data_IF_021787742037
#
_entry.id   IF_021787742037
#
_cell.length_a   1.000
_cell.length_b   1.000
_cell.length_c   1.000
_cell.angle_alpha   90.00
_cell.angle_beta   90.00
_cell.angle_gamma   90.00
#
_symmetry.space_group_name_H-M   'P 1'
#
loop_
_entity.id
_entity.type
_entity.pdbx_description
1 polymer ?
#
# COMPACT_ATOMS: atom_id res chain seq x y z
N UNK A 1 -6.42 -3.19 20.43
CA UNK A 1 -7.48 -2.93 20.32
C UNK A 1 -8.32 -1.41 19.91
N UNK A 2 -7.74 -0.59 21.77
CA UNK A 2 -8.06 0.48 21.98
C UNK A 2 -7.51 1.73 20.79
N UNK A 3 -6.39 1.79 20.60
CA UNK A 3 -5.85 3.29 20.01
C UNK A 3 -6.67 3.05 18.67
N UNK A 4 -6.80 2.04 17.83
CA UNK A 4 -7.38 1.89 16.95
C UNK A 4 -9.11 2.49 16.80
N UNK A 5 -9.50 2.25 18.13
CA UNK A 5 -10.78 2.17 18.62
C UNK A 5 -11.11 4.08 19.14
N UNK A 6 -9.97 4.36 19.17
CA UNK A 6 -9.72 6.09 19.49
C UNK A 6 -9.77 7.03 18.20
N UNK A 7 -9.17 6.33 16.69
CA UNK A 7 -8.88 7.27 15.67
C UNK A 7 -9.99 7.29 15.31
N UNK A 8 -11.17 6.13 15.36
CA UNK A 8 -12.51 6.13 14.20
C UNK A 8 -13.39 6.28 15.08
N UNK A 9 -13.79 6.64 16.14
CA UNK A 9 -14.93 6.55 16.43
C UNK A 9 -15.80 7.89 16.18
N UNK A 10 -15.65 8.39 15.05
CA UNK A 10 -16.24 9.48 14.45
C UNK A 10 -16.63 9.40 12.84
N UNK A 11 -16.70 8.35 12.31
CA UNK A 11 -17.02 8.16 10.75
C UNK A 11 -18.33 7.29 11.20
N UNK A 12 -19.41 7.25 10.46
CA UNK A 12 -20.53 6.90 10.87
C UNK A 12 -21.94 6.44 11.52
N UNK A 13 -22.08 7.64 12.15
CA UNK A 13 -23.26 7.63 12.95
C UNK A 13 -24.30 8.30 12.47
N UNK A 14 -25.63 8.09 12.33
CA UNK A 14 -26.87 9.07 11.45
C UNK A 14 -26.72 10.41 12.50
N UNK A 15 -25.95 10.32 13.36
CA UNK A 15 -26.35 11.15 14.56
C UNK A 15 -25.06 12.22 14.30
N UNK A 16 -24.40 12.72 13.09
CA UNK A 16 -23.26 13.18 13.50
C UNK A 16 -23.36 14.23 14.04
N UNK A 17 -23.72 15.12 14.87
CA UNK A 17 -24.32 16.18 15.69
C UNK A 17 -23.19 17.63 14.46
N UNK A 18 -24.83 18.33 14.29
CA UNK A 18 -24.17 19.67 13.82
C UNK A 18 -22.84 19.89 14.27
N UNK A 19 -22.02 19.74 14.49
CA UNK A 19 -20.62 20.68 15.25
C UNK A 19 -19.85 19.62 14.54
N UNK A 20 -19.90 18.82 13.45
CA UNK A 20 -18.60 18.47 12.06
C UNK A 20 -18.07 19.66 11.77
N UNK A 21 -17.19 19.92 11.99
CA UNK A 21 -16.72 21.48 11.36
C UNK A 21 -15.65 21.06 10.55
N UNK A 22 -15.86 20.95 9.20
CA UNK A 22 -15.18 20.93 8.27
C UNK A 22 -14.07 22.84 7.97
N UNK A 23 -12.85 22.26 8.25
CA UNK A 23 -12.20 23.01 7.88
C UNK A 23 -11.28 22.90 6.68
N UNK A 24 -11.45 23.17 4.87
CA UNK A 24 -11.00 22.90 3.98
C UNK A 24 -10.57 24.56 3.55
N UNK A 25 -9.50 24.46 3.86
CA UNK A 25 -9.14 25.80 3.42
C UNK A 25 -8.99 26.25 1.91
N UNK A 26 -9.16 25.25 1.09
CA UNK A 26 -9.17 24.92 -0.02
C UNK A 26 -10.57 24.50 -1.00
N UNK A 27 -11.75 24.94 0.07
CA UNK A 27 -13.12 24.98 -1.00
C UNK A 27 -13.73 25.85 -0.49
N UNK A 28 -14.28 26.40 -1.19
CA UNK A 28 -15.07 27.53 -1.49
C UNK A 28 -16.07 27.57 -0.55
N UNK A 29 -16.86 26.22 -0.73
CA UNK A 29 -17.55 25.79 0.66
C UNK A 29 -17.28 26.58 2.28
N UNK A 30 -15.98 26.78 2.52
CA UNK A 30 -15.04 27.28 3.82
C UNK A 30 -14.46 28.54 3.65
N UNK A 31 -14.91 29.35 2.37
CA UNK A 31 -14.63 30.40 2.08
C UNK A 31 -15.61 31.57 3.16
N UNK A 32 -15.49 32.35 4.56
CA UNK A 32 -16.47 33.54 4.16
C UNK A 32 -16.33 34.40 3.72
N UNK A 33 -17.57 34.88 3.41
CA UNK A 33 -18.03 35.83 2.87
C UNK A 33 -17.07 37.43 2.82
N UNK A 34 -15.70 38.05 2.02
CA UNK A 34 -15.11 39.00 2.06
C UNK A 34 -13.59 38.26 2.66
N UNK A 35 -13.27 37.18 2.35
CA UNK A 35 -11.84 36.48 2.79
C UNK A 35 -11.66 35.82 1.13
N UNK A 36 -11.00 37.07 0.83
CA UNK A 36 -9.95 36.68 -0.14
C UNK A 36 -8.93 36.13 -0.70
N UNK A 37 -8.26 35.54 0.23
CA UNK A 37 -7.01 34.45 -0.22
C UNK A 37 -7.17 33.15 0.85
N UNK A 38 -6.80 31.97 -0.05
CA UNK A 38 -6.50 31.20 1.14
C UNK A 38 -5.32 31.11 2.10
N UNK A 39 -5.69 30.80 3.12
CA UNK A 39 -4.77 30.82 4.07
C UNK A 39 -3.65 29.48 4.52
N UNK A 40 -2.68 29.84 4.65
CA UNK A 40 -1.74 28.80 5.02
C UNK A 40 -1.93 28.12 5.84
N UNK A 41 -1.41 27.06 5.69
CA UNK A 41 -1.53 26.13 7.40
C UNK A 41 -1.08 26.80 8.70
N UNK A 42 0.21 27.34 8.34
CA UNK A 42 1.16 27.63 9.52
C UNK A 42 -0.12 29.34 10.17
N UNK A 43 -0.48 30.04 9.22
CA UNK A 43 -1.65 30.86 9.51
C UNK A 43 -2.74 30.60 9.88
N UNK A 44 -3.80 29.17 10.09
CA UNK A 44 -4.26 28.78 10.31
C UNK A 44 -4.36 28.41 11.76
N UNK A 45 -2.98 28.46 12.16
CA UNK A 45 -2.80 27.27 13.44
C UNK A 45 -3.48 28.26 14.81
N UNK A 46 -3.32 29.27 15.16
CA UNK A 46 -4.11 29.55 15.62
C UNK A 46 -6.08 29.70 16.27
N UNK A 47 -6.71 29.84 14.84
CA UNK A 47 -8.02 29.78 14.55
C UNK A 47 -8.27 27.90 14.92
N UNK A 48 -7.77 27.20 14.59
CA UNK A 48 -7.45 25.86 14.75
C UNK A 48 -7.58 25.52 16.43
N UNK A 49 -6.69 25.93 17.03
CA UNK A 49 -6.19 25.80 18.08
C UNK A 49 -7.66 26.54 19.41
N UNK A 50 -8.24 27.91 18.50
CA UNK A 50 -9.36 28.16 19.23
C UNK A 50 -10.91 27.37 19.04
N UNK A 51 -10.95 26.99 17.75
CA UNK A 51 -11.91 25.92 17.84
C UNK A 51 -12.02 24.68 18.20
N UNK A 52 -10.60 23.96 18.36
CA UNK A 52 -10.54 23.09 19.14
C UNK A 52 -10.70 23.33 20.72
N UNK A 53 -10.81 24.46 21.12
CA UNK A 53 -11.06 24.56 22.83
C UNK A 53 -12.68 25.10 22.79
N UNK A 54 -13.11 25.89 21.74
CA UNK A 54 -15.22 26.01 21.62
C UNK A 54 -15.54 24.76 21.70
N UNK A 55 -15.14 23.94 21.36
CA UNK A 55 -15.74 22.82 20.33
C UNK A 55 -15.20 21.29 21.08
N UNK A 56 -14.31 21.57 21.83
CA UNK A 56 -13.57 20.21 22.39
C UNK A 56 -13.77 19.64 21.32
N UNK A 57 -12.84 19.80 19.97
CA UNK A 57 -12.38 18.92 19.24
C UNK A 57 -11.71 18.25 20.06
N UNK A 58 -11.73 16.69 19.83
CA UNK A 58 -10.50 15.21 20.34
C UNK A 58 -9.50 15.21 19.50
N UNK A 59 -10.07 15.48 17.85
CA UNK A 59 -9.19 14.81 17.09
C UNK A 59 -9.65 15.48 15.29
N UNK A 60 -7.94 16.16 14.98
CA UNK A 60 -8.00 16.99 13.87
C UNK A 60 -7.30 16.09 12.85
N UNK A 61 -7.37 16.07 11.68
CA UNK A 61 -7.35 15.47 10.41
C UNK A 61 -6.67 16.34 9.29
N UNK A 62 -5.61 16.05 9.07
CA UNK A 62 -5.05 16.70 8.01
C UNK A 62 -4.77 15.53 6.68
N UNK A 63 -5.28 15.90 5.83
CA UNK A 63 -5.15 15.42 4.28
C UNK A 63 -5.36 16.04 3.10
N UNK A 64 -4.46 16.18 2.46
CA UNK A 64 -2.66 15.78 2.84
C UNK A 64 -1.96 17.14 4.11
N UNK A 65 -0.97 16.71 4.08
CA UNK A 65 0.07 17.93 4.75
C UNK A 65 0.81 18.73 3.72
N UNK A 66 0.97 17.45 2.55
CA UNK A 66 1.60 18.46 1.82
C UNK A 66 0.19 19.43 1.02
N UNK A 67 -0.86 19.30 0.26
CA UNK A 67 -1.84 19.85 0.24
C UNK A 67 -1.95 21.42 0.69
N UNK A 68 -1.66 21.41 2.22
CA UNK A 68 -2.23 22.39 3.02
C UNK A 68 -1.22 23.54 3.20
N UNK A 69 0.17 23.06 2.53
CA UNK A 69 1.15 23.73 2.62
C UNK A 69 1.40 24.95 1.74
N UNK A 70 2.27 26.01 2.39
CA UNK A 70 2.50 27.09 0.98
C UNK A 70 4.05 26.78 0.35
N UNK A 71 4.85 25.81 1.18
CA UNK A 71 6.14 26.42 1.08
C UNK A 71 6.70 24.64 0.42
N UNK A 72 7.63 24.55 0.44
CA UNK A 72 8.52 23.21 -0.35
C UNK A 72 8.36 21.85 0.38
N UNK A 73 7.60 20.78 0.04
CA UNK A 73 7.01 19.76 0.87
C UNK A 73 8.35 18.73 0.93
N UNK A 74 9.45 18.93 0.59
CA UNK A 74 11.03 18.20 0.47
C UNK A 74 11.47 19.42 1.31
N UNK A 75 11.34 20.48 1.73
CA UNK A 75 12.05 21.22 2.96
C UNK A 75 11.99 20.95 4.02
N UNK A 76 12.63 20.13 4.80
CA UNK A 76 12.20 20.10 6.01
C UNK A 76 12.09 21.17 6.80
N UNK A 77 12.87 22.50 6.42
CA UNK A 77 12.23 23.93 7.66
C UNK A 77 10.70 24.10 6.96
N UNK A 78 10.45 24.05 5.72
CA UNK A 78 8.54 24.25 5.98
C UNK A 78 7.87 23.43 6.33
N UNK A 79 8.62 21.92 6.21
CA UNK A 79 7.66 20.99 6.94
C UNK A 79 7.72 20.82 8.23
N UNK A 80 8.84 21.79 9.04
CA UNK A 80 9.02 21.76 10.62
C UNK A 80 8.37 22.63 10.53
N UNK A 81 8.36 24.02 9.76
CA UNK A 81 7.16 25.20 10.46
C UNK A 81 5.39 25.00 10.13
N UNK A 82 5.20 23.71 9.14
CA UNK A 82 3.90 24.09 9.24
C UNK A 82 3.10 22.84 10.23
N UNK A 83 3.99 21.66 10.59
CA UNK A 83 4.10 21.08 12.09
C UNK A 83 4.15 21.63 13.02
N UNK A 84 4.58 22.97 13.34
CA UNK A 84 4.88 23.33 14.56
C UNK A 84 3.74 24.81 14.93
N UNK A 85 3.73 25.34 13.40
CA UNK A 85 3.06 26.93 13.67
C UNK A 85 1.68 26.32 13.26
N UNK A 86 1.19 25.57 12.38
CA UNK A 86 -0.07 25.14 12.35
C UNK A 86 -0.61 24.01 12.68
N UNK A 87 -0.02 22.44 13.09
CA UNK A 87 -0.71 21.64 14.06
C UNK A 87 -0.62 21.56 15.44
N UNK A 88 0.84 21.99 15.63
CA UNK A 88 0.85 22.03 17.22
C UNK A 88 0.04 22.89 17.89
N UNK A 89 -0.48 23.73 17.47
CA UNK A 89 -1.77 24.86 18.13
C UNK A 89 -2.81 23.03 18.55
N UNK A 90 -3.49 22.40 18.03
CA UNK A 90 -4.29 21.79 17.81
C UNK A 90 -4.14 20.79 19.17
N UNK A 91 -2.59 20.36 19.48
CA UNK A 91 -2.46 19.18 20.02
C UNK A 91 -1.92 20.24 21.45
N UNK A 92 -1.96 21.49 21.57
CA UNK A 92 -1.85 22.28 22.65
C UNK A 92 -2.81 22.63 23.30
N UNK A 93 -4.17 22.96 22.27
CA UNK A 93 -5.36 23.16 22.99
C UNK A 93 -6.33 21.79 23.30
N UNK A 94 -4.93 20.20 23.51
CA UNK A 94 -5.75 18.87 23.62
C UNK A 94 -6.60 18.18 22.85
N UNK A 95 -6.24 18.84 21.28
CA UNK A 95 -6.81 17.56 20.49
C UNK A 95 -5.54 16.77 20.05
N UNK A 96 -5.86 15.09 19.44
CA UNK A 96 -5.00 14.29 19.14
C UNK A 96 -5.10 14.93 17.37
N UNK A 97 -4.01 14.70 16.82
CA UNK A 97 -3.95 14.98 15.32
C UNK A 97 -3.63 14.34 14.49
N UNK A 98 -3.61 13.71 13.42
CA UNK A 98 -3.86 12.85 12.28
C UNK A 98 -3.26 13.18 10.96
N UNK A 99 -2.04 12.39 10.67
CA UNK A 99 -1.53 13.39 9.42
C UNK A 99 -1.96 12.30 7.98
N UNK A 100 -2.25 12.49 7.11
CA UNK A 100 -2.55 11.58 6.00
C UNK A 100 -1.36 11.81 4.94
N UNK A 101 -0.93 11.28 4.23
CA UNK A 101 0.22 11.67 3.39
C UNK A 101 0.26 10.23 2.72
N UNK A 102 0.93 10.91 1.40
CA UNK A 102 1.29 9.83 0.26
C UNK A 102 2.66 9.86 0.40
N UNK A 103 3.29 8.30 0.36
CA UNK A 103 4.73 7.82 0.51
C UNK A 103 5.54 8.38 -1.43
N UNK A 104 6.34 8.48 -0.96
CA UNK A 104 6.67 8.35 -2.82
C UNK A 104 7.15 6.84 -3.53
N UNK A 105 7.12 7.24 -4.84
CA UNK A 105 7.42 5.70 -5.27
C UNK A 105 8.38 5.47 -5.11
N UNK A 106 9.67 5.76 -5.28
CA UNK A 106 10.69 5.32 -4.33
C UNK A 106 11.09 4.17 -2.94
N UNK A 107 10.10 5.46 -2.37
CA UNK A 107 9.87 4.94 -0.66
C UNK A 107 9.11 3.31 -1.00
N UNK A 108 8.20 3.90 -1.53
CA UNK A 108 7.08 2.12 -2.10
C UNK A 108 7.95 1.31 -2.47
N UNK A 109 8.91 1.42 -3.08
CA UNK A 109 9.45 0.09 -4.01
C UNK A 109 10.97 -0.36 -2.82
N UNK A 110 11.30 0.47 -2.04
CA UNK A 110 12.33 0.29 -1.11
C UNK A 110 11.80 -1.18 -0.24
N UNK A 111 13.02 -1.90 0.30
CA UNK A 111 12.52 -3.08 1.31
C UNK A 111 11.67 -2.67 2.53
N UNK A 112 12.31 -1.51 3.14
CA UNK A 112 11.65 -0.81 4.69
C UNK A 112 10.64 -0.80 4.44
N UNK A 113 9.58 -0.07 5.65
CA UNK A 113 8.19 0.38 5.44
C UNK A 113 8.57 1.96 4.62
N UNK A 114 7.72 1.93 3.97
CA UNK A 114 7.09 3.29 2.94
C UNK A 114 7.63 4.47 4.02
N UNK A 115 8.01 5.14 3.63
CA UNK A 115 8.18 6.74 4.63
C UNK A 115 7.36 7.83 3.53
N UNK A 116 6.82 8.62 4.30
CA UNK A 116 6.44 10.02 3.21
C UNK A 116 7.60 11.25 2.58
N UNK A 117 7.05 11.82 2.01
CA UNK A 117 7.32 12.78 1.21
C UNK A 117 8.08 14.08 2.64
N UNK A 118 9.74 14.29 2.73
CA UNK A 118 9.84 15.00 4.04
C UNK A 118 9.89 14.56 5.27
N UNK A 119 10.19 13.11 5.21
CA UNK A 119 9.97 12.03 6.48
C UNK A 119 10.46 12.20 7.41
N UNK A 120 11.72 12.82 7.67
CA UNK A 120 12.49 13.36 8.62
C UNK A 120 11.40 13.74 10.01
N UNK A 121 10.96 14.72 9.18
CA UNK A 121 10.30 15.85 10.45
C UNK A 121 9.07 15.55 10.90
N UNK A 122 8.24 15.15 9.87
CA UNK A 122 7.09 14.09 10.06
C UNK A 122 7.15 12.98 11.11
N UNK A 123 8.07 11.89 10.62
CA UNK A 123 8.91 11.12 11.38
C UNK A 123 9.10 11.11 13.15
N UNK A 124 10.14 12.57 12.81
CA UNK A 124 10.47 13.36 14.24
C UNK A 124 9.49 13.70 15.14
N UNK A 125 8.55 14.15 14.72
CA UNK A 125 7.05 14.97 14.87
C UNK A 125 6.13 14.08 15.21
N UNK A 126 5.92 13.03 14.84
CA UNK A 126 5.31 11.72 15.01
C UNK A 126 5.21 10.84 16.34
N UNK A 127 4.07 10.99 17.03
CA UNK A 127 4.64 9.65 18.52
C UNK A 127 4.27 8.50 17.88
N UNK A 128 3.30 8.44 16.38
CA UNK A 128 3.06 6.77 16.01
C UNK A 128 2.96 7.46 14.33
N UNK A 129 3.50 6.13 13.64
CA UNK A 129 3.58 6.79 12.15
C UNK A 129 3.59 5.18 11.76
N UNK A 130 2.55 5.36 10.74
CA UNK A 130 1.86 4.06 10.34
C UNK A 130 2.22 4.07 8.53
N UNK A 131 2.61 3.02 7.80
CA UNK A 131 2.10 3.03 6.65
C UNK A 131 1.25 1.50 6.19
N UNK A 132 0.60 1.97 5.56
CA UNK A 132 -0.63 1.35 4.88
C UNK A 132 -0.57 1.05 3.16
N UNK A 133 -0.58 -0.51 2.51
CA UNK A 133 0.41 -0.36 1.23
C UNK A 133 -0.76 -1.87 1.39
N UNK A 134 -0.90 -1.86 -0.44
CA UNK A 134 -2.17 -2.97 -0.98
C UNK A 134 -1.19 -3.68 -0.81
N UNK A 135 -1.43 -5.04 -0.35
CA UNK A 135 -0.93 -6.31 -0.73
C UNK A 135 -1.89 -7.11 -0.99
N UNK A 136 -2.03 -8.45 -2.22
CA UNK A 136 -2.72 -9.43 -2.52
C UNK A 136 -2.27 -10.06 -1.38
N UNK A 137 -3.65 -11.13 -0.86
CA UNK A 137 -3.40 -11.73 -0.57
C UNK A 137 -4.60 -13.63 -0.13
N UNK A 138 -4.58 -14.53 -0.64
CA UNK A 138 -5.19 -15.50 -1.04
C UNK A 138 -6.98 -15.00 -2.29
N UNK A 139 -6.05 -14.40 -3.15
CA UNK A 139 -6.89 -13.80 -4.32
C UNK A 139 -7.88 -12.18 -4.04
N UNK A 140 -7.48 -11.81 -2.90
CA UNK A 140 -8.18 -10.84 -2.59
C UNK A 140 -6.54 -9.25 -2.41
N UNK A 141 -7.46 -8.40 -2.35
CA UNK A 141 -6.81 -7.20 -2.21
C UNK A 141 -7.16 -6.69 -0.79
N UNK A 142 -5.55 -6.85 0.10
CA UNK A 142 -5.77 -6.59 1.50
C UNK A 142 -5.01 -5.20 1.68
N UNK A 143 -4.99 -5.02 2.93
CA UNK A 143 -4.27 -3.75 3.11
C UNK A 143 -3.48 -3.84 4.75
N UNK A 144 -1.97 -4.12 4.11
CA UNK A 144 -0.85 -4.37 5.24
C UNK A 144 -0.80 -3.12 6.09
N UNK A 145 -1.11 -2.70 7.67
CA UNK A 145 -0.24 -2.34 8.18
C UNK A 145 1.09 -2.41 8.91
N UNK A 146 2.12 -1.69 8.46
CA UNK A 146 3.30 -1.36 8.77
C UNK A 146 3.46 -0.22 9.83
N UNK A 147 4.50 -0.68 11.12
CA UNK A 147 4.77 0.03 11.79
C UNK A 147 6.05 1.15 11.63
N UNK A 148 6.40 2.07 11.26
CA UNK A 148 7.62 2.61 11.17
C UNK A 148 7.92 3.07 12.27
N UNK A 149 7.08 4.18 13.08
CA UNK A 149 7.41 4.67 14.98
C UNK A 149 6.60 4.37 15.62
N UNK A 150 7.16 3.56 16.80
CA UNK A 150 6.23 3.50 17.97
C UNK A 150 6.69 4.10 19.03
N UNK A 151 6.21 4.97 19.72
CA UNK A 151 6.72 5.42 21.08
C UNK A 151 5.73 5.33 22.16
N UNK A 152 4.39 4.61 21.70
CA UNK A 152 3.30 3.95 22.54
C UNK A 152 3.54 2.41 22.62
N UNK A 153 3.35 1.90 21.96
CA UNK A 153 3.48 0.41 22.41
C UNK A 153 4.04 -0.41 20.99
N UNK A 154 5.08 -1.67 21.25
CA UNK A 154 5.06 -2.30 20.14
C UNK A 154 4.11 -2.65 19.33
N UNK A 155 4.08 -2.65 17.63
CA UNK A 155 3.34 -3.05 16.87
C UNK A 155 3.57 -3.71 16.23
N UNK A 156 3.54 -4.96 15.67
CA UNK A 156 3.23 -6.40 14.73
C UNK A 156 2.63 -5.92 13.47
N UNK A 157 2.93 -5.72 12.23
CA UNK A 157 2.63 -5.78 11.49
C UNK A 157 1.65 -6.56 10.86
N UNK A 158 -0.03 -6.00 10.03
CA UNK A 158 -0.62 -6.71 10.71
C UNK A 158 -2.37 -6.51 9.58
N UNK A 159 -3.28 -7.50 8.80
CA UNK A 159 -3.62 -7.23 7.32
C UNK A 159 -4.58 -7.13 7.95
N UNK A 160 -5.65 -6.26 7.20
CA UNK A 160 -7.39 -6.22 7.09
C UNK A 160 -7.65 -6.19 5.67
N UNK A 161 -8.81 -6.92 5.62
CA UNK A 161 -9.59 -6.58 4.40
C UNK A 161 -10.74 -5.10 4.70
N UNK A 162 -10.39 -4.21 3.75
CA UNK A 162 -11.00 -3.19 3.81
C UNK A 162 -12.49 -3.41 2.60
N UNK A 163 -13.68 -3.50 3.05
CA UNK A 163 -14.65 -3.93 2.39
C UNK A 163 -15.94 -2.60 2.53
N UNK A 164 -16.25 -1.94 1.54
CA UNK A 164 -16.63 -0.47 1.36
C UNK A 164 -18.16 -0.87 0.87
N UNK A 165 -19.53 -0.70 1.71
CA UNK A 165 -21.03 -0.81 1.02
C UNK A 165 -21.65 0.78 1.01
N UNK A 166 -21.93 0.60 0.09
CA UNK A 166 -22.85 1.87 -0.71
C UNK A 166 -24.21 2.08 0.36
N UNK A 167 -24.18 2.90 1.74
CA UNK A 167 -25.22 2.98 1.93
C UNK A 167 -26.09 3.67 2.00
N UNK A 168 -26.06 4.84 0.81
CA UNK A 168 -26.50 5.71 0.74
C UNK A 168 -26.15 6.99 -0.38
N UNK A 169 -26.32 7.22 -1.46
CA UNK A 169 -25.73 8.28 -2.41
C UNK A 169 -24.41 7.91 -2.79
N UNK A 170 -23.43 8.88 -2.12
CA UNK A 170 -21.88 9.76 -1.81
C UNK A 170 -21.52 8.51 -0.31
N UNK A 171 -22.31 8.15 0.07
CA UNK A 171 -21.91 7.66 1.70
C UNK A 171 -21.57 6.43 1.71
N UNK A 172 -20.60 5.90 1.87
CA UNK A 172 -20.16 4.35 1.97
C UNK A 172 -19.86 4.18 3.34
N UNK A 173 -20.23 2.99 3.92
CA UNK A 173 -19.95 2.51 5.09
C UNK A 173 -18.59 1.40 4.80
N UNK A 174 -17.78 1.46 5.89
CA UNK A 174 -16.57 1.03 5.71
C UNK A 174 -15.98 0.15 6.97
N UNK A 175 -15.85 -1.32 6.65
CA UNK A 175 -16.16 -2.79 7.42
C UNK A 175 -14.65 -2.88 7.12
N UNK A 176 -14.07 -3.22 8.22
CA UNK A 176 -12.61 -4.13 8.53
C UNK A 176 -12.83 -5.18 9.34
N UNK A 177 -12.32 -6.15 8.51
CA UNK A 177 -11.90 -7.43 8.60
C UNK A 177 -10.38 -7.74 8.78
N UNK A 178 -10.16 -8.42 10.07
CA UNK A 178 -8.66 -8.17 10.87
C UNK A 178 -8.48 -9.82 10.39
N UNK A 179 -7.27 -10.21 9.59
CA UNK A 179 -6.78 -11.32 8.38
C UNK A 179 -5.77 -11.87 9.67
N UNK A 180 -5.13 -11.37 10.56
CA UNK A 180 -4.14 -11.85 11.44
C UNK A 180 -2.73 -11.07 10.48
N UNK A 181 -1.42 -11.61 11.81
CA UNK A 181 -0.28 -10.97 11.37
C UNK A 181 0.16 -10.97 10.23
N UNK A 182 0.47 -9.96 9.64
CA UNK A 182 1.75 -9.57 8.38
C UNK A 182 3.38 -9.68 8.57
N UNK A 183 2.96 -11.04 7.73
CA UNK A 183 4.85 -11.77 7.85
C UNK A 183 5.82 -10.99 7.02
N UNK A 184 6.87 -11.01 6.59
CA UNK A 184 8.43 -10.33 5.97
C UNK A 184 7.52 -9.61 4.52
N UNK A 185 7.57 -8.09 4.61
CA UNK A 185 7.25 -7.44 3.54
C UNK A 185 8.24 -7.86 2.31
N UNK A 186 7.56 -8.21 1.42
CA UNK A 186 8.48 -8.86 0.01
C UNK A 186 8.43 -7.77 -1.06
N UNK A 187 9.31 -7.45 -1.80
CA UNK A 187 9.50 -6.40 -3.01
C UNK A 187 8.19 -6.37 -4.13
N UNK A 188 8.03 -5.23 -4.27
CA UNK A 188 7.32 -5.10 -5.65
C UNK A 188 8.00 -5.92 -6.59
N UNK A 189 9.37 -5.54 -6.97
CA UNK A 189 10.28 -6.76 -8.13
C UNK A 189 10.18 -7.46 -8.23
N UNK A 190 10.37 -8.62 -6.84
CA UNK A 190 9.80 -10.05 -6.70
C UNK A 190 8.38 -10.49 -6.43
N UNK A 191 7.68 -9.68 -6.46
CA UNK A 191 6.06 -9.82 -5.90
C UNK A 191 5.67 -9.77 -7.87
N UNK A 192 6.26 -8.76 -8.51
CA UNK A 192 5.93 -8.98 -10.32
C UNK A 192 6.62 -10.05 -10.77
N UNK A 193 7.88 -10.22 -10.30
CA UNK A 193 8.86 -11.27 -11.02
C UNK A 193 7.99 -12.39 -10.77
N UNK A 194 7.13 -12.51 -9.65
CA UNK A 194 6.46 -14.24 -9.13
C UNK A 194 5.16 -14.29 -9.77
N UNK A 195 4.60 -12.53 -9.85
CA UNK A 195 3.47 -13.50 -10.17
C UNK A 195 3.85 -13.05 -11.75
N UNK A 196 4.35 -12.70 -13.02
CA UNK A 196 5.01 -12.98 -14.64
C UNK A 196 5.39 -14.23 -14.46
N UNK A 197 6.28 -15.03 -13.77
CA UNK A 197 6.57 -16.59 -13.88
C UNK A 197 5.10 -17.11 -13.44
N UNK A 198 4.61 -17.07 -12.36
CA UNK A 198 3.57 -17.80 -12.24
C UNK A 198 2.07 -17.54 -13.54
N UNK A 199 1.71 -16.40 -14.44
CA UNK A 199 1.42 -15.93 -15.14
C UNK A 199 1.95 -16.61 -16.73
N UNK A 200 3.16 -16.68 -16.43
CA UNK A 200 4.21 -17.51 -17.90
C UNK A 200 3.85 -18.95 -17.39
N UNK A 201 4.18 -19.71 -16.58
CA UNK A 201 3.81 -21.00 -16.08
C UNK A 201 2.69 -21.66 -16.69
N UNK A 202 1.43 -20.85 -15.94
CA UNK A 202 0.20 -21.25 -16.88
C UNK A 202 0.04 -21.04 -18.20
N UNK A 203 0.77 -19.86 -18.91
CA UNK A 203 -0.03 -20.17 -20.23
C UNK A 203 0.68 -21.11 -20.73
N UNK A 204 2.30 -21.36 -20.48
CA UNK A 204 2.93 -22.50 -20.79
C UNK A 204 2.16 -23.84 -20.67
N UNK A 205 1.59 -23.67 -19.41
CA UNK A 205 0.99 -25.24 -19.31
C UNK A 205 -0.68 -25.25 -19.67
N UNK A 206 -0.84 -24.21 -20.57
CA UNK A 206 -2.57 -24.11 -21.28
C UNK A 206 -2.00 -24.41 -22.54
N UNK A 207 -1.14 -23.97 -22.80
CA UNK A 207 -0.27 -23.97 -24.44
C UNK A 207 -0.25 -25.54 -24.92
N UNK A 208 0.49 -26.52 -23.57
CA UNK A 208 1.06 -27.67 -23.92
C UNK A 208 0.06 -28.73 -23.39
N UNK A 209 -0.88 -28.24 -22.75
CA UNK A 209 -2.42 -29.25 -22.51
C UNK A 209 -3.03 -29.27 -24.07
N UNK A 210 -3.11 -28.54 -25.05
CA UNK A 210 -3.26 -28.35 -25.90
C UNK A 210 -2.83 -29.19 -26.99
N UNK A 211 -1.55 -30.27 -27.08
CA UNK A 211 -0.80 -30.86 -27.65
C UNK A 211 0.79 -30.34 -27.28
N UNK A 212 1.83 -31.22 -28.29
CA UNK A 212 2.90 -30.74 -28.58
C UNK A 212 3.24 -29.39 -29.14
N UNK A 213 3.81 -28.60 -28.92
CA UNK A 213 4.22 -27.51 -29.22
C UNK A 213 5.47 -27.08 -29.54
N UNK A 214 5.78 -25.76 -30.42
CA UNK A 214 7.10 -25.58 -30.57
C UNK A 214 7.51 -24.11 -29.59
N UNK A 215 9.04 -24.16 -29.30
CA UNK A 215 9.13 -23.01 -28.55
C UNK A 215 8.62 -21.61 -29.10
N UNK A 216 8.91 -21.54 -30.55
CA UNK A 216 8.69 -20.73 -31.54
C UNK A 216 7.46 -19.71 -31.16
N UNK A 217 6.19 -20.86 -30.94
CA UNK A 217 4.88 -21.00 -30.24
C UNK A 217 4.34 -20.35 -29.29
N UNK A 218 5.52 -20.30 -28.26
CA UNK A 218 5.33 -20.27 -26.96
C UNK A 218 6.04 -18.60 -26.65
N UNK A 219 6.20 -17.73 -27.46
CA UNK A 219 6.56 -16.83 -27.43
C UNK A 219 8.19 -16.60 -27.70
N UNK A 220 8.71 -14.83 -27.90
CA UNK A 220 10.19 -15.02 -27.67
C UNK A 220 10.39 -14.06 -26.41
N UNK A 221 10.85 -14.76 -25.66
CA UNK A 221 12.05 -13.69 -24.77
C UNK A 221 12.44 -15.04 -23.20
N UNK A 222 13.42 -13.91 -22.58
CA UNK A 222 14.20 -14.87 -21.53
C UNK A 222 13.36 -15.47 -20.13
N UNK A 223 12.29 -14.67 -19.69
CA UNK A 223 10.67 -15.44 -18.65
C UNK A 223 10.56 -16.60 -19.09
N UNK A 224 10.30 -16.48 -20.58
CA UNK A 224 9.55 -17.73 -20.71
C UNK A 224 10.53 -19.20 -20.94
N UNK A 225 12.10 -18.60 -21.63
CA UNK A 225 12.99 -19.88 -20.90
C UNK A 225 13.24 -20.18 -19.54
N UNK A 226 13.28 -19.30 -18.72
CA UNK A 226 13.64 -19.62 -17.47
C UNK A 226 12.39 -20.66 -16.52
N UNK A 227 11.03 -19.83 -17.47
CA UNK A 227 9.70 -20.66 -16.94
C UNK A 227 9.54 -22.46 -17.15
N UNK A 228 9.98 -22.72 -18.38
CA UNK A 228 10.58 -23.41 -19.39
C UNK A 228 11.30 -24.39 -18.61
N UNK A 229 13.24 -24.45 -18.15
CA UNK A 229 13.86 -24.75 -17.69
C UNK A 229 13.48 -25.12 -16.00
N UNK A 230 12.28 -24.44 -15.36
CA UNK A 230 12.14 -24.48 -13.80
C UNK A 230 11.31 -26.04 -14.20
N UNK A 231 9.99 -26.09 -15.25
CA UNK A 231 9.29 -26.61 -15.50
C UNK A 231 9.96 -28.20 -16.36
N UNK A 232 11.04 -28.35 -16.42
CA UNK A 232 11.75 -29.64 -17.01
C UNK A 232 11.99 -29.97 -15.57
N UNK A 233 13.13 -29.33 -14.81
CA UNK A 233 13.54 -29.33 -13.95
C UNK A 233 12.59 -30.28 -12.66
N UNK A 234 11.55 -29.74 -12.86
CA UNK A 234 10.36 -30.21 -12.06
C UNK A 234 9.81 -31.48 -12.50
N UNK A 235 10.22 -31.92 -13.42
CA UNK A 235 9.32 -32.93 -14.00
C UNK A 235 8.08 -32.48 -14.29
N UNK A 236 7.20 -31.99 -14.63
CA UNK A 236 6.23 -31.78 -14.73
C UNK A 236 5.67 -31.43 -16.28
N UNK A 237 6.92 -31.39 -16.97
CA UNK A 237 7.15 -31.09 -18.36
C UNK A 237 8.25 -31.61 -19.55
N UNK A 238 8.16 -32.95 -20.38
CA UNK A 238 9.23 -33.27 -21.25
C UNK A 238 9.30 -31.84 -21.93
N UNK A 239 11.19 -31.92 -22.28
CA UNK A 239 11.72 -31.56 -23.53
C UNK A 239 11.82 -33.00 -24.53
N UNK A 240 11.11 -32.51 -25.68
CA UNK A 240 11.30 -33.49 -27.04
C UNK A 240 12.27 -32.76 -27.83
N UNK A 241 12.69 -33.62 -28.64
CA UNK A 241 13.50 -33.08 -29.85
C UNK A 241 13.58 -31.87 -30.40
N UNK A 242 14.39 -30.95 -30.79
CA UNK A 242 14.34 -29.72 -31.42
C UNK A 242 13.69 -28.64 -31.03
N UNK A 243 13.32 -28.66 -30.04
CA UNK A 243 12.77 -27.39 -28.61
C UNK A 243 11.41 -27.61 -28.99
N UNK A 244 10.56 -28.91 -28.99
CA UNK A 244 9.32 -28.76 -28.75
C UNK A 244 9.16 -29.50 -27.47
N UNK A 245 7.94 -29.10 -26.75
CA UNK A 245 7.69 -29.57 -25.46
C UNK A 245 6.23 -30.33 -25.28
N UNK A 246 5.50 -31.15 -24.61
CA UNK A 246 4.61 -31.96 -24.12
C UNK A 246 4.90 -32.23 -22.43
N UNK A 247 3.48 -32.81 -21.93
CA UNK A 247 3.19 -33.17 -20.51
C UNK A 247 3.39 -34.36 -21.00
N UNK A 248 3.90 -35.18 -19.61
CA UNK A 248 4.23 -36.03 -19.07
C UNK A 248 3.08 -36.98 -19.85
N UNK A 249 2.59 -37.95 -20.30
CA UNK A 249 1.41 -39.01 -20.41
C UNK A 249 1.30 -39.44 -19.17
N UNK A 250 0.20 -39.35 -18.34
CA UNK A 250 -0.31 -40.14 -17.03
C UNK A 250 -0.22 -41.83 -17.30
N UNK A 251 1.06 -42.12 -16.99
CA UNK A 251 1.28 -43.91 -16.36
C UNK A 251 2.58 -44.50 -17.61
N UNK A 252 3.43 -43.88 -17.95
CA UNK A 252 4.47 -44.29 -18.49
C UNK A 252 5.42 -43.88 -17.48
N UNK A 253 6.02 -44.84 -15.97
CA UNK A 253 7.70 -44.73 -15.93
C UNK A 253 8.51 -44.77 -16.90
N UNK A 254 8.92 -43.39 -16.80
CA UNK A 254 10.16 -43.22 -17.70
C UNK A 254 11.10 -44.40 -17.69
N UNK A 255 11.09 -44.74 -18.66
CA UNK A 255 12.48 -45.88 -18.90
C UNK A 255 13.90 -45.53 -18.65
N UNK A 256 14.90 -45.55 -18.01
CA UNK A 256 16.25 -44.79 -18.12
C UNK A 256 16.83 -44.75 -19.59
N UNK A 257 16.26 -45.10 -20.51
CA UNK A 257 17.06 -44.40 -22.03
C UNK A 257 16.44 -43.38 -22.49
N UNK A 258 15.55 -42.53 -22.32
CA UNK A 258 15.25 -41.38 -22.70
C UNK A 258 15.58 -39.89 -22.02
N UNK A 259 16.63 -40.13 -21.22
CA UNK A 259 17.09 -39.05 -20.54
C UNK A 259 18.03 -38.14 -21.41
N UNK A 260 17.55 -37.68 -22.15
CA UNK A 260 18.88 -36.77 -23.13
C UNK A 260 20.31 -36.84 -22.73
N UNK A 261 21.27 -37.02 -23.09
CA UNK A 261 23.14 -36.65 -22.58
C UNK A 261 23.32 -35.45 -22.43
N UNK A 262 22.91 -34.69 -21.01
CA UNK A 262 23.52 -33.49 -20.61
C UNK A 262 24.97 -33.59 -21.00
N UNK A 263 25.31 -33.24 -22.28
CA UNK A 263 26.47 -33.27 -23.13
C UNK A 263 27.10 -31.33 -22.05
N UNK A 264 27.82 -31.95 -21.09
CA UNK A 264 29.07 -30.98 -20.39
C UNK A 264 29.68 -30.67 -21.35
N UNK A 265 29.03 -29.20 -21.74
CA UNK A 265 30.18 -27.83 -22.98
C UNK A 265 30.65 -26.96 -21.62
N UNK A 266 31.90 -27.17 -21.07
CA UNK A 266 32.74 -26.07 -20.77
C UNK A 266 32.74 -25.12 -22.04
N UNK A 267 32.51 -23.86 -21.65
CA UNK A 267 33.04 -22.67 -21.68
C UNK A 267 32.46 -21.83 -21.35
#
# INVERSE_FOLDING_TARGET
MDLFKAAFRGIGREDLHEQLKCYSPNSEACILPGEDTLQSLEALGPDIACTVREHRIDLVICDSLGQMMMGDTNSGQDVALALRAGLNPARTAGAAVLVLDHATKAAAAGSGVPTPIGSQQKRAWARVSVALESESYEDHVVTRWSVDKSNAAPFRPFRTRLDFQTVSGRLHELTLTALGEAGTRMRSEQKEGLDRMGQARLAILEALQSGSRSRHELGSGGTVDRALKILVESGQILRLSHGLYGLPRNGDELEPGDRPDIESQTW
#
